data_IF_334873821683
#
_entry.id   IF_334873821683
#
_cell.length_a   1.000
_cell.length_b   1.000
_cell.length_c   1.000
_cell.angle_alpha   90.00
_cell.angle_beta   90.00
_cell.angle_gamma   90.00
#
_symmetry.space_group_name_H-M   'P 1'
#
loop_
_entity.id
_entity.type
_entity.pdbx_description
1 polymer ?
#
# COMPACT_ATOMS: atom_id res chain seq x y z
N UNK A 1 14.45 0.69 2.01
CA UNK A 1 14.30 -1.05 1.96
C UNK A 1 14.43 -0.51 0.24
N UNK A 2 13.89 0.11 -1.00
CA UNK A 2 14.09 0.09 -2.07
C UNK A 2 15.90 0.35 -2.17
N UNK A 3 16.11 0.87 -1.79
CA UNK A 3 17.86 1.19 -1.90
C UNK A 3 18.86 0.55 -1.25
N UNK A 4 17.96 0.15 0.20
CA UNK A 4 18.75 -1.31 0.91
C UNK A 4 18.49 -2.81 -0.57
N UNK A 5 17.91 -3.02 -0.68
CA UNK A 5 17.80 -4.21 -1.12
C UNK A 5 17.73 -4.01 -2.95
N UNK A 6 18.27 -3.06 -3.28
CA UNK A 6 18.02 -2.15 -4.91
C UNK A 6 16.96 -2.87 -5.74
N UNK A 7 15.71 -3.02 -5.41
CA UNK A 7 14.54 -3.94 -5.60
C UNK A 7 13.28 -3.33 -5.96
N UNK A 8 12.43 -2.91 -6.58
CA UNK A 8 11.18 -2.03 -6.57
C UNK A 8 10.32 -2.63 -5.26
N UNK A 9 9.16 -2.00 -4.98
CA UNK A 9 8.45 -2.18 -4.19
C UNK A 9 7.17 -2.75 -4.43
N UNK A 10 6.70 -4.19 -4.44
CA UNK A 10 5.40 -4.46 -4.88
C UNK A 10 4.24 -4.24 -4.83
N UNK A 11 4.35 -4.61 -3.07
CA UNK A 11 3.41 -4.47 -2.05
C UNK A 11 3.63 -4.12 -0.65
N UNK A 12 2.74 -2.79 -0.46
CA UNK A 12 2.70 -2.67 1.07
C UNK A 12 1.58 -2.95 1.57
N UNK A 13 1.79 -3.71 2.66
CA UNK A 13 0.33 -4.57 3.21
C UNK A 13 0.35 -3.64 5.29
N UNK A 14 -0.40 -3.33 5.72
CA UNK A 14 -0.77 -3.61 7.52
C UNK A 14 -1.08 -2.15 8.01
N UNK A 15 -0.92 -1.50 8.71
CA UNK A 15 -1.77 -0.47 9.04
C UNK A 15 -0.81 0.74 9.48
N UNK A 16 -1.00 1.68 8.93
CA UNK A 16 0.13 3.13 9.52
C UNK A 16 0.03 4.10 10.32
N UNK A 17 -0.73 3.94 11.38
CA UNK A 17 -0.88 4.72 12.59
C UNK A 17 -1.15 6.29 11.99
N UNK A 18 -2.12 6.93 11.45
CA UNK A 18 -3.14 7.63 11.08
C UNK A 18 -2.08 8.49 10.35
N UNK A 19 -1.21 7.97 9.18
CA UNK A 19 0.17 9.63 8.93
C UNK A 19 -0.75 10.53 8.15
N UNK A 20 -0.09 11.36 7.85
CA UNK A 20 -0.37 12.29 6.62
C UNK A 20 -0.97 11.98 5.00
N UNK A 21 -1.76 13.52 4.91
CA UNK A 21 -2.21 12.34 3.11
C UNK A 21 -1.13 12.45 2.45
N UNK A 22 -0.05 13.32 2.84
CA UNK A 22 0.71 13.29 1.87
C UNK A 22 1.83 12.12 1.24
N UNK A 23 1.58 10.70 2.90
CA UNK A 23 2.53 9.90 2.42
C UNK A 23 1.77 9.45 1.33
N UNK A 24 0.41 9.42 0.65
CA UNK A 24 0.09 8.28 -0.25
C UNK A 24 0.91 8.99 -1.46
N UNK A 25 0.62 10.33 -1.78
CA UNK A 25 1.96 10.77 -2.81
C UNK A 25 3.26 9.92 -2.67
N UNK A 26 3.76 10.09 -1.85
CA UNK A 26 4.65 9.58 -1.30
C UNK A 26 5.42 8.10 -2.31
N UNK A 27 4.39 7.46 -1.47
CA UNK A 27 4.61 6.14 -1.91
C UNK A 27 4.56 5.91 -3.44
N UNK A 28 3.61 6.89 -4.05
CA UNK A 28 3.44 6.43 -5.85
C UNK A 28 4.89 7.34 -6.39
N UNK A 29 5.82 8.23 -5.51
CA UNK A 29 6.76 8.53 -5.95
C UNK A 29 7.65 7.79 -5.78
N UNK A 30 7.86 6.78 -4.80
CA UNK A 30 8.78 5.76 -4.33
C UNK A 30 8.46 4.28 -5.65
N UNK A 31 7.69 4.48 -6.17
CA UNK A 31 7.29 3.15 -6.93
C UNK A 31 6.54 2.37 -6.70
N UNK A 32 6.16 2.16 -5.53
CA UNK A 32 5.41 1.31 -4.67
C UNK A 32 3.90 0.60 -5.77
N UNK A 33 3.68 -0.54 -6.10
CA UNK A 33 3.01 -1.30 -7.08
C UNK A 33 1.60 -0.63 -6.53
N UNK A 34 1.39 -1.53 -5.35
CA UNK A 34 0.11 -2.36 -4.65
C UNK A 34 -0.06 -1.69 -2.89
N UNK A 35 -0.96 -1.46 -3.12
CA UNK A 35 -1.10 -0.74 -1.48
C UNK A 35 -2.43 -1.79 -0.24
N UNK A 36 -2.26 -2.19 0.73
CA UNK A 36 -2.87 -2.50 1.51
C UNK A 36 -3.13 -1.94 2.56
N UNK A 37 -3.19 -0.92 2.98
CA UNK A 37 -3.41 -0.26 3.99
C UNK A 37 -5.04 -0.65 5.44
N UNK A 38 -5.01 -1.02 6.30
CA UNK A 38 -6.24 -1.41 7.30
C UNK A 38 -5.78 -0.37 8.21
N UNK A 39 -6.60 -0.90 9.33
CA UNK A 39 -7.92 -0.07 10.36
C UNK A 39 -7.09 1.13 10.83
N UNK A 40 -5.98 0.45 11.55
CA UNK A 40 -5.01 1.52 11.95
C UNK A 40 -4.42 2.82 11.09
N UNK A 41 -4.50 2.64 9.96
CA UNK A 41 -4.33 3.92 8.90
C UNK A 41 -5.31 4.99 9.25
N UNK A 42 -6.70 4.59 9.15
CA UNK A 42 -7.64 5.78 9.41
C UNK A 42 -8.39 6.20 7.94
N UNK A 43 -9.75 6.02 7.94
CA UNK A 43 -10.72 6.17 7.23
C UNK A 43 -10.28 6.89 5.94
N UNK A 44 -9.92 7.92 6.30
CA UNK A 44 -9.32 9.69 5.45
C UNK A 44 -8.69 8.77 4.72
N UNK A 45 -7.42 8.48 5.33
CA UNK A 45 -6.42 7.78 4.39
C UNK A 45 -5.98 6.69 3.55
N UNK A 46 -6.79 5.87 4.59
CA UNK A 46 -7.45 4.24 3.26
C UNK A 46 -8.34 5.19 2.37
N UNK A 47 -9.10 6.23 2.31
CA UNK A 47 -9.87 6.69 1.49
C UNK A 47 -9.01 7.14 -0.21
N UNK A 48 -7.63 8.31 0.51
CA UNK A 48 -7.38 8.96 -0.08
C UNK A 48 -6.34 7.69 -0.73
N UNK A 49 -5.35 6.92 0.06
CA UNK A 49 -4.80 5.14 -1.10
C UNK A 49 -5.79 4.79 -1.84
N UNK A 50 -6.64 4.37 -1.88
CA UNK A 50 -7.97 4.00 -2.49
C UNK A 50 -8.07 4.88 -3.72
N UNK A 51 -8.58 5.92 -3.45
CA UNK A 51 -8.57 6.74 -4.91
C UNK A 51 -7.39 7.19 -5.64
N UNK A 52 -6.11 7.05 -5.14
CA UNK A 52 -4.87 7.13 -5.93
C UNK A 52 -4.23 5.70 -6.43
N UNK A 53 -4.65 5.00 -5.60
CA UNK A 53 -4.35 3.38 -6.20
C UNK A 53 -5.32 2.39 -7.42
N UNK A 54 -6.54 3.00 -7.45
CA UNK A 54 -7.15 2.17 -8.04
C UNK A 54 -7.29 1.19 -7.95
N UNK A 55 -7.04 0.31 -9.38
CA UNK A 55 -6.54 -0.90 -9.19
C UNK A 55 -6.11 -1.83 -8.76
N UNK A 56 -4.83 -0.79 -8.13
CA UNK A 56 -3.65 -1.47 -7.52
C UNK A 56 -4.30 -1.07 -5.91
N UNK A 57 -5.17 -0.72 -5.04
CA UNK A 57 -5.56 -0.98 -4.00
C UNK A 57 -5.90 -1.86 -4.14
N UNK A 58 -5.96 -2.92 -3.06
CA UNK A 58 -6.55 -4.31 -2.32
C UNK A 58 -7.56 -3.78 -0.51
N UNK A 59 -8.42 -3.88 -0.98
CA UNK A 59 -9.18 -3.53 0.15
C UNK A 59 -9.17 -5.32 1.52
N UNK A 60 -8.38 -4.68 2.16
CA UNK A 60 -7.51 -5.19 3.37
C UNK A 60 -8.48 -5.34 4.64
N UNK A 61 -8.43 -6.82 5.41
CA UNK A 61 -9.24 -7.41 6.69
C UNK A 61 -8.92 -8.52 7.06
N UNK A 62 -9.55 -9.25 8.02
CA UNK A 62 -9.34 -10.03 8.94
C UNK A 62 -10.37 -11.21 8.05
N UNK A 63 -8.75 -12.34 8.11
CA UNK A 63 -9.42 -13.26 6.63
C UNK A 63 -8.80 -13.24 5.14
N UNK A 64 -8.61 -11.84 5.08
CA UNK A 64 -7.94 -11.88 3.41
C UNK A 64 -6.64 -12.94 3.36
N UNK A 65 -6.83 -13.31 1.79
CA UNK A 65 -5.77 -13.90 1.50
C UNK A 65 -5.30 -13.14 -0.11
N UNK A 66 -3.69 -13.00 0.55
CA UNK A 66 -3.57 -12.29 -0.66
C UNK A 66 -2.16 -13.29 -1.25
N UNK A 67 -2.18 -13.27 -2.34
CA UNK A 67 -1.87 -14.10 -3.14
C UNK A 67 -0.86 -13.81 -4.22
N UNK A 68 0.68 -13.74 -4.02
CA UNK A 68 1.94 -13.05 -4.90
C UNK A 68 2.06 -14.28 -5.80
N UNK A 69 1.83 -14.13 -6.70
CA UNK A 69 2.59 -15.21 -7.60
C UNK A 69 3.96 -14.67 -8.44
N UNK A 70 4.50 -16.02 -8.28
CA UNK A 70 6.23 -15.03 -9.02
C UNK A 70 6.00 -15.09 -10.26
N UNK A 71 6.63 -14.11 -11.01
CA UNK A 71 6.61 -13.79 -12.56
C UNK A 71 7.87 -14.53 -12.60
N UNK A 72 8.34 -15.54 -13.19
CA UNK A 72 9.29 -16.34 -13.58
C UNK A 72 9.53 -15.43 -15.18
#
# INVERSE_FOLDING_TARGET
>A
AKDLLDREIYLVVGGFHHPPLEVVQEFRKLGVKKVAPSHCTGDQVREAFRREYGQDFIEFGVGKIIRIKDTL
#
